data_IF_369664949802
#
_entry.id   IF_369664949802
#
_cell.length_a   1.000
_cell.length_b   1.000
_cell.length_c   1.000
_cell.angle_alpha   90.00
_cell.angle_beta   90.00
_cell.angle_gamma   90.00
#
_symmetry.space_group_name_H-M   'P 1'
#
loop_
_entity.id
_entity.type
_entity.pdbx_description
1 polymer ?
#
# COMPACT_ATOMS: atom_id res chain seq x y z
N UNK A 1 55.76 -18.00 -38.55
CA UNK A 1 55.31 -17.23 -37.33
C UNK A 1 54.01 -17.03 -37.63
N UNK A 2 53.79 -16.59 -36.01
CA UNK A 2 51.88 -17.02 -35.73
C UNK A 2 51.03 -16.21 -36.48
N UNK A 3 50.00 -16.44 -36.31
CA UNK A 3 48.70 -15.66 -36.77
C UNK A 3 48.21 -14.87 -36.17
N UNK A 4 47.70 -13.35 -36.47
CA UNK A 4 47.08 -12.30 -35.45
C UNK A 4 46.43 -11.74 -36.95
N UNK A 5 44.95 -11.51 -36.62
CA UNK A 5 44.14 -11.12 -35.85
C UNK A 5 43.12 -11.66 -35.44
N UNK A 6 42.39 -12.08 -34.36
CA UNK A 6 41.32 -13.22 -33.85
C UNK A 6 40.48 -11.65 -33.27
N UNK A 7 39.90 -10.56 -34.25
CA UNK A 7 38.86 -9.52 -33.12
C UNK A 7 38.03 -9.24 -33.85
N UNK A 8 36.89 -10.16 -34.47
CA UNK A 8 35.58 -9.29 -35.70
C UNK A 8 34.47 -10.20 -34.88
N UNK A 9 34.12 -10.64 -33.25
CA UNK A 9 32.41 -10.83 -33.68
C UNK A 9 32.73 -10.48 -32.08
N UNK A 10 31.07 -10.47 -31.57
CA UNK A 10 30.14 -9.75 -30.72
C UNK A 10 30.40 -8.15 -30.14
N UNK A 11 29.53 -7.27 -30.85
CA UNK A 11 28.69 -6.58 -30.16
C UNK A 11 27.58 -7.14 -29.67
N UNK A 12 27.48 -7.59 -28.98
CA UNK A 12 26.42 -8.02 -28.20
C UNK A 12 25.40 -6.97 -27.89
N UNK A 13 24.61 -6.55 -28.45
CA UNK A 13 23.98 -5.58 -27.87
C UNK A 13 22.51 -6.95 -26.74
N UNK A 14 23.31 -5.72 -25.79
CA UNK A 14 22.39 -6.71 -24.35
C UNK A 14 21.44 -5.43 -24.61
N UNK A 15 20.28 -5.54 -24.79
CA UNK A 15 19.23 -4.61 -24.77
C UNK A 15 18.70 -5.36 -23.69
N UNK A 16 18.72 -4.22 -22.13
CA UNK A 16 18.43 -4.37 -20.92
C UNK A 16 17.32 -4.11 -21.39
N UNK A 17 16.49 -5.16 -20.91
CA UNK A 17 14.97 -5.10 -21.14
C UNK A 17 14.95 -4.41 -19.55
N UNK A 18 14.23 -3.53 -19.88
CA UNK A 18 13.49 -2.80 -18.21
C UNK A 18 12.69 -3.36 -17.72
N UNK A 19 13.56 -3.83 -16.26
CA UNK A 19 12.42 -4.61 -15.53
C UNK A 19 11.81 -3.72 -14.96
N UNK A 20 10.39 -3.57 -15.61
CA UNK A 20 9.49 -3.05 -14.70
C UNK A 20 9.24 -3.41 -13.17
N UNK A 21 9.66 -2.51 -12.20
CA UNK A 21 9.67 -3.18 -10.85
C UNK A 21 8.23 -3.55 -10.55
N UNK A 22 8.21 -4.85 -9.78
CA UNK A 22 7.11 -5.38 -9.41
C UNK A 22 6.70 -4.80 -8.28
N UNK A 23 5.26 -3.86 -8.70
CA UNK A 23 4.55 -3.30 -7.83
C UNK A 23 3.76 -4.10 -7.18
N UNK A 24 4.14 -4.31 -5.57
CA UNK A 24 2.72 -5.08 -4.52
C UNK A 24 1.16 -4.46 -5.51
N UNK A 25 0.53 -5.05 -5.54
CA UNK A 25 -1.17 -4.51 -5.43
C UNK A 25 -1.81 -4.00 -3.79
N UNK A 26 -2.88 -3.18 -4.28
CA UNK A 26 -3.57 -2.38 -3.19
C UNK A 26 -3.85 -3.48 -2.42
N UNK A 27 -4.49 -4.30 -3.07
CA UNK A 27 -5.03 -5.62 -1.81
C UNK A 27 -4.22 -6.18 -0.90
N UNK A 28 -2.93 -6.39 -1.68
CA UNK A 28 -1.93 -7.32 -1.19
C UNK A 28 -1.38 -6.55 0.00
N UNK A 29 -0.60 -5.29 -0.17
CA UNK A 29 -0.42 -4.23 0.83
C UNK A 29 -1.59 -3.92 1.45
N UNK A 30 -2.81 -4.40 1.50
CA UNK A 30 -3.96 -4.48 2.58
C UNK A 30 -3.90 -5.31 3.27
N UNK A 31 -3.73 -6.74 2.56
CA UNK A 31 -2.88 -7.54 3.75
C UNK A 31 -1.86 -7.95 4.18
N UNK A 32 -1.34 -7.43 4.17
CA UNK A 32 0.54 -6.70 4.72
C UNK A 32 0.02 -6.38 5.72
N UNK A 33 -0.20 -5.03 5.63
CA UNK A 33 -0.28 -3.89 6.67
C UNK A 33 -1.19 -3.76 7.30
N UNK A 34 -2.49 -3.89 6.93
CA UNK A 34 -4.40 -3.10 7.67
C UNK A 34 -5.20 -3.98 7.96
N UNK A 35 -5.23 -5.50 7.23
CA UNK A 35 -5.70 -6.32 7.79
C UNK A 35 -5.99 -6.97 9.70
N UNK A 36 -4.74 -6.51 10.06
CA UNK A 36 -4.69 -7.58 11.57
C UNK A 36 -5.32 -6.22 12.83
N UNK A 37 -5.44 -5.39 12.48
CA UNK A 37 -6.33 -4.64 12.95
C UNK A 37 -8.18 -4.03 12.16
N UNK A 38 -7.67 -3.76 10.40
CA UNK A 38 -9.13 -3.54 10.18
C UNK A 38 -9.98 -4.51 9.78
N UNK A 39 -9.14 -6.31 9.94
CA UNK A 39 -10.01 -7.21 9.00
C UNK A 39 -9.70 -7.50 7.78
N UNK A 40 -10.04 -8.91 7.64
CA UNK A 40 -10.03 -9.43 6.18
C UNK A 40 -10.85 -9.08 5.72
N UNK A 41 -12.12 -8.73 5.75
CA UNK A 41 -13.18 -8.16 5.29
C UNK A 41 -13.01 -6.56 5.26
N UNK A 42 -12.26 -5.70 5.94
CA UNK A 42 -11.88 -4.65 5.97
C UNK A 42 -13.25 -4.06 7.10
N UNK A 43 -14.35 -5.08 8.00
CA UNK A 43 -14.65 -4.70 8.82
C UNK A 43 -14.43 -4.06 10.42
N UNK A 44 -13.28 -3.57 10.05
CA UNK A 44 -12.82 -3.40 11.65
C UNK A 44 -12.60 -4.20 12.84
N UNK A 45 -12.73 -5.81 12.26
CA UNK A 45 -12.43 -6.71 13.42
C UNK A 45 -12.00 -7.51 12.96
N UNK A 46 -10.27 -7.18 13.20
CA UNK A 46 -9.53 -7.95 12.52
C UNK A 46 -8.86 -8.51 14.34
N UNK A 47 -7.46 -8.98 14.16
CA UNK A 47 -7.27 -9.80 15.12
C UNK A 47 -6.37 -9.35 16.19
N UNK A 48 -6.23 -8.06 16.06
CA UNK A 48 -5.76 -7.10 17.14
C UNK A 48 -6.59 -6.55 18.20
N UNK A 49 -8.04 -6.54 18.38
CA UNK A 49 -9.17 -5.17 18.60
C UNK A 49 -9.30 -5.72 19.35
N UNK A 50 -9.33 -6.87 20.04
CA UNK A 50 -9.91 -7.28 21.25
C UNK A 50 -10.10 -6.59 22.34
N UNK A 51 -9.02 -5.65 22.53
CA UNK A 51 -8.32 -5.22 24.43
C UNK A 51 -7.82 -3.61 23.23
N UNK A 52 -8.86 -3.40 22.72
CA UNK A 52 -8.28 -1.65 22.26
C UNK A 52 -9.88 -0.71 22.53
N UNK A 53 -9.25 0.29 23.27
CA UNK A 53 -9.81 1.28 23.57
C UNK A 53 -10.72 2.10 22.48
N UNK A 54 -10.08 2.54 21.66
CA UNK A 54 -10.54 2.80 20.29
C UNK A 54 -10.03 1.54 18.96
N UNK A 55 -11.66 1.18 18.74
CA UNK A 55 -11.69 0.40 17.87
C UNK A 55 -11.40 0.81 16.39
N UNK A 56 -10.14 -0.01 15.26
CA UNK A 56 -10.21 0.36 14.00
C UNK A 56 -11.92 0.53 13.08
N UNK A 57 -11.25 1.43 12.15
CA UNK A 57 -12.36 2.01 11.24
C UNK A 57 -13.28 0.53 10.29
N UNK A 58 -13.95 0.49 10.42
CA UNK A 58 -14.70 -0.27 9.35
C UNK A 58 -14.68 0.46 7.68
N UNK A 59 -13.96 -0.18 7.24
CA UNK A 59 -13.68 0.26 5.70
C UNK A 59 -14.79 -0.12 4.56
N UNK A 60 -15.75 -0.78 5.24
CA UNK A 60 -17.03 -1.25 4.20
C UNK A 60 -18.25 -0.50 4.77
N UNK A 61 -18.01 0.45 5.99
CA UNK A 61 -18.84 1.04 5.65
C UNK A 61 -19.01 2.51 4.95
N UNK A 62 -19.78 2.59 4.27
CA UNK A 62 -19.78 3.91 3.00
C UNK A 62 -20.29 5.07 3.90
N UNK A 63 -21.25 4.92 5.07
CA UNK A 63 -21.06 6.28 5.99
C UNK A 63 -20.35 6.47 6.84
N UNK A 64 -18.99 5.72 7.59
CA UNK A 64 -17.89 5.80 8.14
C UNK A 64 -16.99 6.78 7.39
N UNK A 65 -17.02 5.91 6.16
CA UNK A 65 -15.48 6.24 4.97
C UNK A 65 -16.15 7.39 4.06
N UNK A 66 -17.47 7.64 3.69
CA UNK A 66 -17.76 9.19 2.76
C UNK A 66 -17.26 10.32 3.27
N UNK A 67 -17.42 10.35 4.67
CA UNK A 67 -17.45 11.89 5.41
C UNK A 67 -15.76 11.78 5.34
N UNK A 68 -14.54 10.94 4.91
CA UNK A 68 -13.15 11.78 4.91
C UNK A 68 -12.93 11.80 3.35
N UNK A 69 -11.93 12.77 3.17
CA UNK A 69 -11.27 13.24 1.86
C UNK A 69 -10.15 11.95 1.73
N UNK A 70 -10.34 11.99 0.33
CA UNK A 70 -8.72 11.44 -0.28
C UNK A 70 -7.44 11.93 0.54
N UNK A 71 -7.36 13.06 0.98
CA UNK A 71 -6.43 13.80 1.54
C UNK A 71 -6.48 12.93 2.68
N UNK A 72 -7.42 13.12 3.88
CA UNK A 72 -7.22 12.31 4.66
C UNK A 72 -6.87 11.15 5.28
N UNK A 73 -7.49 10.42 4.03
CA UNK A 73 -7.02 8.70 3.97
C UNK A 73 -5.33 8.42 3.91
N UNK A 74 -4.82 9.39 2.65
CA UNK A 74 -3.70 9.59 2.19
C UNK A 74 -2.32 9.63 3.69
N UNK A 75 -3.26 10.59 4.07
CA UNK A 75 -1.96 11.16 5.12
C UNK A 75 -2.19 10.15 6.52
N UNK A 76 -3.35 9.92 7.19
CA UNK A 76 -3.54 9.06 7.84
C UNK A 76 -2.42 7.57 7.72
N UNK A 77 -2.40 6.84 6.27
CA UNK A 77 -1.75 5.85 5.83
C UNK A 77 -0.44 6.45 6.01
N UNK A 78 -0.15 7.15 5.44
CA UNK A 78 1.59 7.75 5.00
C UNK A 78 2.23 8.21 6.79
N UNK A 79 1.27 8.72 7.42
CA UNK A 79 1.43 9.38 8.88
C UNK A 79 1.06 8.90 10.25
N UNK A 80 -0.27 8.01 10.31
CA UNK A 80 -0.39 7.00 11.08
C UNK A 80 -1.68 7.62 11.48
N UNK A 81 -2.08 6.90 12.67
CA UNK A 81 -3.99 7.87 12.98
C UNK A 81 -3.54 8.78 13.74
N UNK A 82 -2.43 9.51 14.52
CA UNK A 82 -2.11 10.42 15.29
C UNK A 82 -2.68 11.62 14.28
N UNK A 83 -1.92 11.78 13.13
CA UNK A 83 -1.87 12.66 11.77
C UNK A 83 -3.14 13.40 11.77
N UNK A 84 -4.46 12.68 11.79
CA UNK A 84 -5.59 13.38 12.02
C UNK A 84 -6.74 12.81 13.32
N UNK A 85 -6.03 13.14 14.00
CA UNK A 85 -6.69 13.14 15.98
C UNK A 85 -7.03 11.57 15.96
N UNK A 86 -6.75 10.87 14.80
CA UNK A 86 -7.30 9.47 15.28
C UNK A 86 -5.81 8.58 16.53
N UNK A 87 -6.72 7.49 16.41
CA UNK A 87 -6.23 6.08 17.70
C UNK A 87 -4.77 6.42 17.33
N UNK A 88 -3.28 6.57 18.43
CA UNK A 88 -1.61 6.55 17.62
C UNK A 88 -1.26 4.75 17.79
N UNK A 89 -2.40 3.67 18.13
CA UNK A 89 -2.04 2.49 17.64
C UNK A 89 -2.36 2.22 15.62
N UNK A 90 -2.66 3.21 15.42
CA UNK A 90 -2.18 2.78 13.60
C UNK A 90 -1.32 3.62 13.09
N UNK A 91 -0.33 2.61 13.02
CA UNK A 91 0.87 3.15 12.53
C UNK A 91 1.29 4.07 11.27
N UNK A 92 2.30 5.02 11.02
CA UNK A 92 2.30 5.31 9.97
C UNK A 92 3.03 4.17 9.12
N UNK A 93 3.21 4.77 7.53
CA UNK A 93 3.46 3.39 6.62
C UNK A 93 4.16 3.78 5.29
N UNK A 94 4.28 5.32 5.60
CA UNK A 94 5.01 6.33 4.58
C UNK A 94 6.66 6.10 4.27
N UNK A 95 7.43 5.06 5.33
CA UNK A 95 8.78 4.36 5.21
C UNK A 95 8.61 3.16 4.52
N UNK A 96 7.35 2.35 4.33
CA UNK A 96 7.17 1.18 4.18
C UNK A 96 6.86 0.80 2.52
N UNK A 97 5.89 2.08 2.59
CA UNK A 97 4.70 1.93 0.85
C UNK A 97 5.07 3.78 0.52
N UNK A 98 5.46 3.30 -0.49
CA UNK A 98 5.57 4.80 -2.02
C UNK A 98 4.30 5.66 -1.95
N UNK A 99 4.46 6.37 -2.06
CA UNK A 99 2.98 7.48 -2.82
C UNK A 99 2.19 7.03 -3.47
N UNK A 100 2.78 6.24 -4.33
CA UNK A 100 1.63 5.44 -5.44
C UNK A 100 1.04 4.53 -4.59
N UNK A 101 1.67 3.78 -4.08
CA UNK A 101 1.06 2.23 -3.29
C UNK A 101 -0.02 2.92 -2.85
N UNK A 102 0.06 4.15 -1.70
CA UNK A 102 -1.12 4.64 -0.73
C UNK A 102 -2.07 5.04 -1.50
N UNK A 103 -1.66 5.80 -2.28
CA UNK A 103 -3.00 6.17 -3.23
C UNK A 103 -3.77 5.08 -4.16
N UNK A 104 -2.88 4.30 -4.36
CA UNK A 104 -3.53 2.83 -4.53
C UNK A 104 -4.24 2.38 -3.67
N UNK A 105 -3.72 2.21 -2.34
CA UNK A 105 -4.80 1.81 -1.23
C UNK A 105 -5.99 2.69 -0.75
N UNK A 106 -5.59 3.69 -0.78
CA UNK A 106 -7.02 4.78 -1.15
C UNK A 106 -8.08 4.26 -2.04
N UNK A 107 -7.95 4.60 -3.28
CA UNK A 107 -8.38 3.91 -3.72
C UNK A 107 -9.13 2.34 -3.74
N UNK A 108 -8.11 1.72 -2.84
CA UNK A 108 -8.81 0.33 -2.40
C UNK A 108 -9.97 0.56 -1.32
N UNK A 109 -9.85 1.24 -0.46
CA UNK A 109 -10.57 1.74 0.19
C UNK A 109 -11.80 2.31 -0.02
N UNK A 110 -11.87 3.21 -1.16
CA UNK A 110 -13.53 3.79 -1.57
C UNK A 110 -13.71 2.29 -2.52
N UNK A 111 -13.25 1.78 -2.68
CA UNK A 111 -13.98 0.08 -3.51
C UNK A 111 -14.50 -0.43 -2.34
N UNK A 112 -14.03 -0.79 -1.26
CA UNK A 112 -14.70 -1.30 0.15
C UNK A 112 -15.76 -0.59 0.37
N UNK A 113 -15.95 0.51 0.59
CA UNK A 113 -16.73 1.08 1.23
C UNK A 113 -18.24 1.52 0.09
N UNK A 114 -17.59 1.10 -1.20
CA UNK A 114 -18.78 1.43 -2.45
C UNK A 114 -18.89 2.86 -2.47
N UNK A 115 -18.16 4.15 -1.87
CA UNK A 115 -17.80 5.46 -1.82
C UNK A 115 -17.10 6.23 -2.43
N UNK A 116 -17.23 7.16 -2.31
CA UNK A 116 -16.68 8.19 -3.33
C UNK A 116 -17.08 9.17 -4.04
#
# INVERSE_FOLDING_TARGET
MKNKCFSWLMFALLAMGSSAAWSTSAEDNYKNFCWQCHGMAGNGMGVNVQDMSVQPRDHTSAKAMGGRSDADLFKVIKQGGLAIDKSVLMPPWGDSLSDEEIRDLVKYLRKLCKCG
#
